data_IF_770481309112
#
_entry.id   IF_770481309112
#
_cell.length_a   1.000
_cell.length_b   1.000
_cell.length_c   1.000
_cell.angle_alpha   90.00
_cell.angle_beta   90.00
_cell.angle_gamma   90.00
#
_symmetry.space_group_name_H-M   'P 1'
#
loop_
_entity.id
_entity.type
_entity.pdbx_description
1 polymer ?
#
# COMPACT_ATOMS: atom_id res chain seq x y z
N UNK A 1 -21.73 2.83 -13.15
CA UNK A 1 -23.20 3.95 -13.95
C UNK A 1 -24.19 3.39 -13.87
N UNK A 2 -24.75 1.64 -13.39
CA UNK A 2 -25.99 1.42 -13.56
C UNK A 2 -26.36 1.69 -12.14
N UNK A 3 -25.58 2.41 -10.84
CA UNK A 3 -26.46 2.57 -9.73
C UNK A 3 -26.26 4.47 -9.55
N UNK A 4 -25.17 5.01 -9.86
CA UNK A 4 -24.93 6.40 -9.46
C UNK A 4 -26.41 8.05 -10.47
N UNK A 5 -26.52 7.28 -12.11
CA UNK A 5 -27.36 8.00 -12.97
C UNK A 5 -28.78 7.02 -12.78
N UNK A 6 -28.38 5.79 -13.02
CA UNK A 6 -29.54 4.31 -13.20
C UNK A 6 -29.77 4.92 -14.77
N UNK A 7 -29.57 3.67 -15.41
CA UNK A 7 -30.58 3.27 -17.11
C UNK A 7 -31.58 2.92 -15.92
N UNK A 8 -32.65 3.37 -16.66
CA UNK A 8 -33.79 2.81 -16.81
C UNK A 8 -33.95 1.11 -17.13
N UNK A 9 -35.22 0.77 -16.63
CA UNK A 9 -35.11 -0.93 -17.12
C UNK A 9 -35.41 -0.59 -18.78
N UNK A 10 -36.17 0.34 -18.88
CA UNK A 10 -36.25 0.28 -20.58
C UNK A 10 -34.99 0.36 -21.50
N UNK A 11 -33.92 1.38 -21.01
CA UNK A 11 -32.33 1.75 -21.64
C UNK A 11 -31.70 0.83 -21.61
N UNK A 12 -31.82 -0.13 -20.44
CA UNK A 12 -31.17 -1.22 -20.25
C UNK A 12 -31.68 -2.68 -20.87
N UNK A 13 -33.22 -2.79 -21.52
CA UNK A 13 -33.70 -4.00 -22.39
C UNK A 13 -33.15 -3.54 -24.28
N UNK A 14 -32.83 -1.98 -23.93
CA UNK A 14 -32.80 -1.72 -25.22
C UNK A 14 -31.32 -1.54 -25.59
N UNK A 15 -30.30 -1.53 -24.55
CA UNK A 15 -29.09 -1.27 -24.33
C UNK A 15 -27.98 -3.14 -25.62
N UNK A 16 -27.70 -2.33 -26.19
CA UNK A 16 -26.03 -3.55 -26.99
C UNK A 16 -26.26 -4.51 -25.66
N UNK A 17 -26.02 -5.66 -26.44
CA UNK A 17 -25.48 -6.93 -25.67
C UNK A 17 -24.14 -6.31 -24.90
N UNK A 18 -23.25 -6.46 -26.09
CA UNK A 18 -22.09 -5.91 -25.62
C UNK A 18 -21.29 -4.83 -24.67
N UNK A 19 -22.08 -3.65 -24.84
CA UNK A 19 -22.10 -2.55 -24.29
C UNK A 19 -23.15 -3.06 -22.64
N UNK A 20 -23.78 -3.81 -22.81
CA UNK A 20 -24.50 -4.25 -21.33
C UNK A 20 -23.46 -5.25 -20.66
N UNK A 21 -22.59 -6.32 -21.29
CA UNK A 21 -21.68 -7.06 -20.68
C UNK A 21 -20.53 -6.39 -20.02
N UNK A 22 -19.79 -5.30 -21.11
CA UNK A 22 -18.87 -4.28 -20.61
C UNK A 22 -19.41 -3.70 -19.48
N UNK A 23 -20.41 -2.67 -19.58
CA UNK A 23 -21.29 -2.19 -18.23
C UNK A 23 -20.90 -3.22 -16.81
N UNK A 24 -21.51 -4.43 -17.03
CA UNK A 24 -21.79 -4.90 -16.10
C UNK A 24 -20.35 -5.25 -15.63
N UNK A 25 -19.31 -5.83 -16.09
CA UNK A 25 -18.06 -6.25 -15.90
C UNK A 25 -17.22 -5.07 -15.28
N UNK A 26 -17.59 -4.03 -15.48
CA UNK A 26 -17.21 -2.43 -15.40
C UNK A 26 -17.50 -2.27 -13.81
N UNK A 27 -18.93 -2.75 -13.39
CA UNK A 27 -19.48 -2.33 -12.04
C UNK A 27 -19.25 -3.51 -11.45
N UNK A 28 -19.46 -4.16 -11.65
CA UNK A 28 -19.13 -5.89 -10.65
C UNK A 28 -17.55 -5.76 -10.51
N UNK A 29 -16.81 -5.97 -10.91
CA UNK A 29 -15.65 -6.69 -11.31
C UNK A 29 -14.42 -5.20 -11.02
N UNK A 30 -14.75 -4.24 -11.87
CA UNK A 30 -13.89 -2.92 -11.21
C UNK A 30 -14.31 -2.38 -10.45
N UNK A 31 -15.45 -2.51 -10.09
CA UNK A 31 -15.94 -1.14 -9.04
C UNK A 31 -15.20 -0.43 -8.86
N UNK A 32 -15.37 1.22 -9.86
CA UNK A 32 -15.08 1.96 -9.55
C UNK A 32 -15.06 2.83 -9.01
N UNK A 33 -16.36 2.69 -7.72
CA UNK A 33 -16.68 3.38 -6.84
C UNK A 33 -16.45 2.44 -5.10
N UNK A 34 -15.77 1.43 -5.60
CA UNK A 34 -15.50 0.48 -4.55
C UNK A 34 -14.66 1.09 -3.61
N UNK A 35 -14.08 0.77 -2.63
CA UNK A 35 -13.18 1.22 -1.36
C UNK A 35 -12.02 0.93 -1.96
N UNK A 36 -11.60 -0.16 -2.57
CA UNK A 36 -10.42 -0.05 -3.29
C UNK A 36 -10.16 0.62 -4.40
N UNK A 37 -10.87 1.20 -4.91
CA UNK A 37 -10.58 2.64 -6.03
C UNK A 37 -10.56 3.92 -5.12
N UNK A 38 -11.29 4.03 -4.23
CA UNK A 38 -11.22 5.25 -3.14
C UNK A 38 -9.93 5.15 -2.63
N UNK A 39 -9.73 4.39 -1.98
CA UNK A 39 -7.94 3.89 -1.14
C UNK A 39 -6.89 4.54 -2.04
N UNK A 40 -6.79 4.08 -3.22
CA UNK A 40 -5.67 3.95 -4.14
C UNK A 40 -5.96 5.78 -4.65
N UNK A 41 -7.31 6.32 -4.56
CA UNK A 41 -7.09 7.64 -5.29
C UNK A 41 -6.69 7.96 -3.86
N UNK A 42 -7.23 8.07 -2.54
CA UNK A 42 -6.33 8.19 -1.46
C UNK A 42 -5.07 8.03 -1.04
N UNK A 43 -4.33 6.86 -1.94
CA UNK A 43 -3.11 6.68 -1.45
C UNK A 43 -2.13 7.51 -2.38
N UNK A 44 -2.62 7.51 -3.54
CA UNK A 44 -2.00 8.73 -4.55
C UNK A 44 -2.26 10.43 -4.20
N UNK A 45 -3.14 11.13 -3.29
CA UNK A 45 -3.10 12.16 -3.24
C UNK A 45 -2.12 12.09 -2.07
N UNK A 46 -1.83 11.15 -0.83
CA UNK A 46 -0.96 11.61 0.32
C UNK A 46 0.38 11.60 -0.26
N UNK A 47 0.86 10.64 -1.18
CA UNK A 47 2.08 9.92 -1.71
C UNK A 47 2.14 11.24 -2.53
N UNK A 48 1.77 11.69 -3.49
CA UNK A 48 2.42 13.06 -4.07
C UNK A 48 2.45 14.25 -3.30
N UNK A 49 1.22 14.69 -2.07
CA UNK A 49 1.45 15.58 -1.01
C UNK A 49 2.73 15.33 -0.26
N UNK A 50 3.21 14.05 -0.10
CA UNK A 50 4.18 14.04 0.69
C UNK A 50 6.15 13.99 -0.29
N UNK A 51 5.79 13.64 -1.85
CA UNK A 51 6.43 13.64 -2.87
C UNK A 51 7.20 15.29 -2.49
N UNK A 52 6.13 15.93 -2.87
CA UNK A 52 6.27 17.55 -3.11
C UNK A 52 6.76 17.88 -1.69
N UNK A 53 6.46 17.52 -0.48
CA UNK A 53 6.96 18.20 0.65
C UNK A 53 8.58 18.64 0.73
N UNK A 54 8.89 19.83 1.22
CA UNK A 54 10.19 19.92 1.39
C UNK A 54 11.13 19.10 3.37
N UNK A 55 9.86 18.62 3.92
CA UNK A 55 10.28 17.23 4.92
C UNK A 55 10.31 16.05 4.81
N UNK A 56 10.75 16.18 3.42
CA UNK A 56 11.10 14.36 3.32
C UNK A 56 12.39 14.41 2.83
N UNK A 57 13.05 13.11 3.69
CA UNK A 57 14.16 12.98 3.21
C UNK A 57 14.85 12.33 1.97
N UNK A 58 15.91 12.93 0.88
CA UNK A 58 16.46 11.78 0.02
C UNK A 58 16.06 10.28 -0.02
N UNK A 59 17.07 9.52 1.14
CA UNK A 59 16.35 8.43 1.33
C UNK A 59 14.85 8.26 1.69
N UNK A 60 13.70 8.77 2.28
CA UNK A 60 12.45 8.70 2.24
C UNK A 60 11.78 8.93 0.94
N UNK A 61 12.30 9.96 0.23
CA UNK A 61 11.40 10.01 -0.99
C UNK A 61 12.16 9.12 -2.08
N UNK A 62 13.58 8.30 -1.83
CA UNK A 62 13.22 7.00 -2.81
C UNK A 62 12.65 5.74 -2.51
N UNK A 63 12.09 5.36 -1.41
CA UNK A 63 11.47 4.20 -0.64
C UNK A 63 9.99 4.40 -0.03
N UNK A 64 9.66 5.47 -0.61
CA UNK A 64 8.17 6.17 -0.30
C UNK A 64 7.42 4.59 -1.69
N UNK A 65 6.20 4.63 -0.92
CA UNK A 65 5.49 3.58 -2.05
C UNK A 65 3.88 3.85 -1.63
N UNK A 66 3.57 3.34 -2.60
CA UNK A 66 1.62 3.78 -2.70
C UNK A 66 1.11 3.39 -1.14
N UNK A 67 1.71 1.68 -1.12
CA UNK A 67 1.36 0.75 -0.24
C UNK A 67 1.65 1.85 1.51
N UNK A 68 2.35 2.48 1.51
CA UNK A 68 2.97 3.41 3.55
C UNK A 68 1.87 4.24 3.04
N UNK A 69 0.78 4.22 2.36
CA UNK A 69 -0.50 5.01 2.59
C UNK A 69 -2.02 3.87 2.72
N UNK A 70 -1.51 2.61 2.62
CA UNK A 70 -2.48 1.68 2.17
C UNK A 70 -3.22 1.41 3.95
N UNK A 71 -3.95 2.52 4.29
CA UNK A 71 -3.99 2.17 5.84
C UNK A 71 -4.70 0.98 6.34
N UNK A 72 -5.65 0.70 5.48
CA UNK A 72 -6.79 -0.71 5.52
C UNK A 72 -6.34 -1.84 5.51
N UNK A 73 -5.47 -2.05 4.34
CA UNK A 73 -4.22 -3.30 4.19
C UNK A 73 -5.46 -3.91 2.83
N UNK A 74 -6.30 -2.81 2.19
CA UNK A 74 -7.16 -2.76 1.23
C UNK A 74 -6.76 -2.93 -0.39
N UNK A 75 -5.41 -2.36 -0.32
CA UNK A 75 -4.56 -2.73 -1.85
C UNK A 75 -3.57 -3.83 -1.69
N UNK A 76 -3.48 -4.16 -0.48
CA UNK A 76 -2.70 -5.28 -0.34
C UNK A 76 -2.70 -6.75 -0.63
N UNK A 77 -2.39 -7.45 -0.95
CA UNK A 77 -2.68 -9.62 -1.84
C UNK A 77 -3.85 -9.59 -1.20
N UNK A 78 -5.02 -9.83 -2.31
CA UNK A 78 -6.22 -10.24 -1.82
C UNK A 78 -6.53 -12.07 -2.09
N UNK A 79 -5.51 -12.46 -2.14
CA UNK A 79 -4.84 -14.00 -2.32
C UNK A 79 -5.08 -14.44 -0.62
N UNK A 80 -4.95 -12.94 0.68
CA UNK A 80 -5.03 -13.64 1.68
C UNK A 80 -6.07 -12.79 2.53
N UNK A 81 -6.17 -13.41 3.59
CA UNK A 81 -7.10 -13.21 4.77
C UNK A 81 -6.60 -11.91 5.91
N UNK A 82 -7.46 -11.28 6.20
CA UNK A 82 -6.93 -10.48 7.45
C UNK A 82 -6.34 -11.17 8.34
N UNK A 83 -6.47 -12.07 8.72
CA UNK A 83 -5.84 -12.80 9.61
C UNK A 83 -4.32 -13.42 9.28
N UNK A 84 -4.32 -13.64 7.90
CA UNK A 84 -2.71 -13.39 7.15
C UNK A 84 -1.86 -12.87 7.01
N UNK A 85 -2.72 -11.24 6.28
CA UNK A 85 -1.70 -10.39 6.40
C UNK A 85 -1.62 -9.79 7.31
N UNK A 86 -2.54 -9.69 8.86
CA UNK A 86 -1.17 -9.66 9.90
C UNK A 86 -0.28 -10.21 10.23
N UNK A 87 -0.71 -11.75 10.77
CA UNK A 87 0.33 -12.83 10.70
C UNK A 87 1.74 -12.36 9.92
N UNK A 88 1.46 -12.22 8.72
CA UNK A 88 2.74 -11.59 8.08
C UNK A 88 3.70 -10.29 8.32
N UNK A 89 2.31 -9.28 8.71
CA UNK A 89 3.26 -8.11 9.13
C UNK A 89 4.09 -8.49 10.45
N UNK A 90 3.43 -8.96 11.31
CA UNK A 90 4.12 -9.42 12.70
C UNK A 90 5.58 -9.93 12.37
N UNK A 91 5.25 -11.38 11.60
CA UNK A 91 6.83 -11.86 11.11
C UNK A 91 8.00 -10.98 10.15
N UNK A 92 7.29 -9.82 9.47
CA UNK A 92 8.21 -8.80 9.33
C UNK A 92 8.64 -8.31 10.23
N UNK A 93 8.01 -7.68 11.21
CA UNK A 93 8.10 -6.60 12.69
C UNK A 93 9.26 -7.59 13.41
N UNK A 94 9.13 -8.81 13.45
CA UNK A 94 10.01 -9.29 14.22
C UNK A 94 11.52 -10.28 13.36
N UNK A 95 11.22 -10.02 12.50
CA UNK A 95 12.60 -10.03 11.82
C UNK A 95 13.22 -8.93 11.46
N UNK A 96 12.63 -7.20 11.67
CA UNK A 96 13.27 -6.59 11.55
C UNK A 96 13.99 -5.96 13.15
N UNK A 97 13.43 -6.46 13.70
CA UNK A 97 13.66 -6.26 15.16
C UNK A 97 14.92 -6.83 14.94
N UNK A 98 14.81 -8.53 15.05
CA UNK A 98 16.55 -8.87 15.01
C UNK A 98 17.20 -8.46 14.09
N UNK A 99 17.25 -7.96 13.04
CA UNK A 99 18.01 -7.50 11.90
C UNK A 99 18.54 -5.97 12.78
N UNK A 100 18.24 -5.56 13.44
CA UNK A 100 18.24 -4.44 13.74
C UNK A 100 19.51 -4.02 14.97
N UNK A 101 18.74 -5.28 15.79
CA UNK A 101 19.79 -5.26 17.47
C UNK A 101 21.01 -6.12 16.78
N UNK A 102 20.69 -6.90 15.84
CA UNK A 102 22.04 -7.69 15.24
C UNK A 102 23.12 -6.68 14.81
N UNK A 103 22.60 -5.35 13.83
CA UNK A 103 23.61 -4.14 13.56
C UNK A 103 23.98 -3.59 14.35
N UNK A 104 22.95 -3.04 15.24
CA UNK A 104 23.52 -2.29 16.52
C UNK A 104 24.30 -2.96 17.44
N UNK A 105 24.33 -3.89 17.37
CA UNK A 105 25.56 -5.08 17.87
C UNK A 105 26.73 -5.29 17.60
N UNK A 106 26.74 -5.04 16.44
CA UNK A 106 27.94 -4.83 15.44
C UNK A 106 28.70 -3.56 15.55
N UNK A 107 27.74 -2.50 15.22
CA UNK A 107 28.26 -1.39 15.09
C UNK A 107 29.06 -1.52 16.93
N UNK A 108 28.36 -1.10 17.79
CA UNK A 108 29.20 -1.15 19.39
C UNK A 108 30.08 -2.08 19.52
N UNK A 109 30.18 -3.29 18.88
CA UNK A 109 31.79 -4.09 19.08
C UNK A 109 32.59 -3.29 18.39
N UNK A 110 32.41 -2.74 17.10
CA UNK A 110 33.47 -1.96 16.41
C UNK A 110 33.79 -0.65 17.04
N UNK A 111 32.91 0.03 17.78
CA UNK A 111 33.24 0.99 18.92
C UNK A 111 33.49 0.97 19.85
N UNK A 112 33.89 0.00 20.63
CA UNK A 112 34.72 -0.49 21.44
C UNK A 112 36.21 -1.37 21.02
N UNK A 113 36.04 -2.14 19.95
CA UNK A 113 37.58 -2.25 19.78
C UNK A 113 37.97 -1.39 19.14
N UNK A 114 37.57 -0.22 17.82
CA UNK A 114 37.88 0.98 17.85
C UNK A 114 39.02 1.76 18.77
N UNK A 115 37.96 1.77 20.17
CA UNK A 115 38.67 2.74 21.02
C UNK A 115 40.18 2.11 21.43
N UNK A 116 39.86 0.44 21.58
CA UNK A 116 41.14 0.24 22.01
C UNK A 116 42.82 0.30 21.51
N UNK A 117 42.26 0.63 20.15
CA UNK A 117 43.47 1.05 18.78
C UNK A 117 43.86 2.44 19.26
N UNK A 118 43.75 3.07 20.20
CA UNK A 118 44.04 4.23 20.25
C UNK A 118 45.13 4.58 21.64
N UNK A 119 45.52 3.50 21.93
CA UNK A 119 46.36 4.17 23.25
C UNK A 119 47.79 3.31 23.34
N UNK A 120 48.28 3.92 22.10
CA UNK A 120 49.68 3.97 22.16
C UNK A 120 50.47 5.57 22.73
#
# INVERSE_FOLDING_TARGET
>A
MLHKRGLSPQELDELDPDIFNALYIYDQLIEPNGAKTDMIAHAQLCHTLLLSSQSITKEGRKNLTLNDFDYLGILGDDSLTAKEKNAKREKKKEQNTKQNAASFGAMMKGLVEGKNNGKK
#
